data_IF_672724588865
#
_entry.id   IF_672724588865
#
_cell.length_a   1.000
_cell.length_b   1.000
_cell.length_c   1.000
_cell.angle_alpha   90.00
_cell.angle_beta   90.00
_cell.angle_gamma   90.00
#
_symmetry.space_group_name_H-M   'P 1'
#
loop_
_entity.id
_entity.type
_entity.pdbx_description
1 polymer ?
#
# COMPACT_ATOMS: atom_id res chain seq x y z
N UNK A 1 17.04 18.56 29.53
CA UNK A 1 17.09 18.47 28.11
C UNK A 1 15.81 18.86 27.40
N UNK A 2 16.48 19.89 26.50
CA UNK A 2 15.87 20.31 25.83
C UNK A 2 15.05 19.70 24.65
N UNK A 3 13.78 19.51 25.21
CA UNK A 3 13.26 18.51 24.30
C UNK A 3 12.31 19.52 23.06
N UNK A 4 13.19 20.31 22.46
CA UNK A 4 12.83 20.90 21.31
C UNK A 4 13.68 20.48 20.05
N UNK A 5 13.27 20.46 18.64
CA UNK A 5 13.67 19.87 17.80
C UNK A 5 15.00 20.59 17.39
N UNK A 6 15.60 19.99 16.69
CA UNK A 6 17.42 19.92 16.14
C UNK A 6 17.43 19.12 15.22
N UNK A 7 17.51 19.69 13.90
CA UNK A 7 17.99 18.66 12.78
C UNK A 7 19.11 18.74 12.63
N UNK A 8 20.25 18.94 13.19
CA UNK A 8 21.90 18.66 13.26
C UNK A 8 21.89 17.07 14.37
N UNK A 9 20.96 16.91 15.39
CA UNK A 9 20.50 15.82 16.04
C UNK A 9 19.88 14.80 15.42
N UNK A 10 18.59 15.40 14.56
CA UNK A 10 17.55 14.29 13.66
C UNK A 10 18.71 13.82 12.68
N UNK A 11 19.71 14.47 12.03
CA UNK A 11 20.91 13.84 10.76
C UNK A 11 21.47 12.94 11.79
N UNK A 12 22.13 12.78 12.99
CA UNK A 12 22.58 12.12 13.85
C UNK A 12 22.27 11.11 14.61
N UNK A 13 21.04 10.87 14.36
CA UNK A 13 19.70 9.75 14.64
C UNK A 13 19.95 9.06 13.35
N UNK A 14 19.63 9.99 12.28
CA UNK A 14 19.75 9.04 10.76
C UNK A 14 21.06 8.42 10.19
N UNK A 15 21.43 9.30 10.59
CA UNK A 15 23.14 8.17 10.29
C UNK A 15 22.91 7.17 11.14
N UNK A 16 22.90 6.93 13.00
CA UNK A 16 23.14 5.97 13.44
C UNK A 16 22.08 5.11 12.84
N UNK A 17 21.23 5.24 12.63
CA UNK A 17 19.55 4.02 12.01
C UNK A 17 20.28 3.19 11.27
N UNK A 18 21.25 3.92 10.06
CA UNK A 18 21.64 4.13 8.74
C UNK A 18 22.45 2.73 8.77
N UNK A 19 23.50 3.16 9.96
CA UNK A 19 24.86 2.57 10.00
C UNK A 19 24.61 0.99 10.48
N UNK A 20 23.32 1.06 11.52
CA UNK A 20 23.15 -0.07 12.69
C UNK A 20 22.37 -0.84 11.68
N UNK A 21 21.73 -0.49 10.78
CA UNK A 21 19.97 -1.74 10.20
C UNK A 21 20.36 -1.02 8.49
N UNK A 22 21.56 -0.58 7.77
CA UNK A 22 21.78 -0.26 6.67
C UNK A 22 21.79 -1.62 5.72
N UNK A 23 22.39 -2.70 6.35
CA UNK A 23 22.71 -4.29 5.57
C UNK A 23 21.39 -4.61 5.49
N UNK A 24 20.43 -4.49 6.64
CA UNK A 24 18.90 -5.84 6.70
C UNK A 24 18.10 -4.44 5.77
N UNK A 25 18.58 -3.22 5.73
CA UNK A 25 17.36 -2.65 4.57
C UNK A 25 17.91 -2.49 2.94
N UNK A 26 19.15 -3.11 2.99
CA UNK A 26 19.42 -3.14 1.48
C UNK A 26 18.97 -4.84 1.23
N UNK A 27 18.81 -5.67 1.70
CA UNK A 27 18.68 -7.31 2.09
C UNK A 27 17.10 -7.33 1.33
N UNK A 28 16.27 -6.39 2.18
CA UNK A 28 14.92 -6.04 1.97
C UNK A 28 14.57 -5.38 1.28
N UNK A 29 15.72 -4.40 0.80
CA UNK A 29 15.43 -4.08 -1.37
C UNK A 29 15.78 -5.21 -2.09
N UNK A 30 16.34 -5.72 -2.25
CA UNK A 30 16.80 -7.08 -3.16
C UNK A 30 15.76 -7.58 -3.22
N UNK A 31 15.28 -8.44 -2.01
CA UNK A 31 14.11 -8.80 -1.87
C UNK A 31 12.89 -9.12 -2.79
N UNK A 32 12.34 -7.76 -2.51
CA UNK A 32 11.48 -6.76 -2.93
C UNK A 32 11.61 -6.38 -4.52
N UNK A 33 12.98 -5.89 -4.86
CA UNK A 33 12.90 -5.66 -6.44
C UNK A 33 12.88 -7.33 -7.27
N UNK A 34 13.20 -8.25 -6.61
CA UNK A 34 13.28 -9.53 -7.11
C UNK A 34 11.85 -10.12 -6.87
N UNK A 35 11.11 -9.92 -6.08
CA UNK A 35 9.43 -10.09 -6.06
C UNK A 35 8.86 -9.41 -6.96
N UNK A 36 9.20 -8.14 -7.06
CA UNK A 36 8.83 -6.98 -8.08
C UNK A 36 8.69 -7.59 -9.62
N UNK A 37 10.23 -7.94 -10.14
CA UNK A 37 10.59 -8.19 -11.02
C UNK A 37 9.89 -10.04 -11.42
N UNK A 38 9.97 -10.57 -10.79
CA UNK A 38 9.40 -11.84 -10.69
C UNK A 38 7.31 -11.49 -11.37
N UNK A 39 6.81 -10.94 -10.78
CA UNK A 39 5.41 -10.73 -10.90
C UNK A 39 5.29 -9.57 -12.23
N UNK A 40 5.96 -8.57 -12.47
CA UNK A 40 6.00 -7.84 -13.56
C UNK A 40 6.63 -8.15 -14.85
N UNK A 41 7.71 -9.47 -15.40
CA UNK A 41 8.25 -9.89 -16.19
C UNK A 41 7.09 -10.68 -16.84
N UNK A 42 6.33 -11.35 -16.75
CA UNK A 42 5.52 -12.49 -17.05
C UNK A 42 4.67 -11.90 -18.72
N UNK A 43 4.01 -10.91 -17.81
CA UNK A 43 3.91 -9.93 -19.52
C UNK A 43 4.54 -9.72 -20.54
N UNK A 44 6.34 -9.77 -20.20
CA UNK A 44 6.45 -9.93 -21.74
C UNK A 44 6.99 -10.93 -22.47
N UNK A 45 6.73 -11.92 -21.60
CA UNK A 45 7.03 -13.84 -22.46
C UNK A 45 6.20 -14.40 -23.35
N UNK A 46 4.70 -13.90 -23.00
CA UNK A 46 3.98 -14.56 -23.84
C UNK A 46 3.77 -13.44 -25.32
N UNK A 47 3.63 -14.38 -26.66
CA UNK A 47 3.37 -13.75 -27.70
C UNK A 47 1.61 -13.20 -27.91
N UNK A 48 0.45 -13.69 -26.99
CA UNK A 48 -0.66 -13.43 -26.91
C UNK A 48 -0.79 -12.77 -25.73
N UNK A 49 -2.16 -11.77 -25.51
CA UNK A 49 -2.42 -11.39 -24.41
C UNK A 49 -3.27 -12.38 -23.22
N UNK A 50 -2.56 -12.63 -22.32
CA UNK A 50 -3.13 -13.45 -21.09
C UNK A 50 -3.18 -12.57 -19.97
N UNK A 51 -4.57 -12.86 -19.37
CA UNK A 51 -5.34 -11.82 -18.92
C UNK A 51 -4.90 -11.81 -16.93
N UNK A 52 -4.54 -13.14 -16.85
CA UNK A 52 -3.50 -13.81 -15.67
C UNK A 52 -2.12 -12.94 -15.54
N UNK A 53 -1.30 -12.90 -16.31
CA UNK A 53 0.09 -12.12 -16.27
C UNK A 53 -0.69 -10.35 -16.24
N UNK A 54 -1.66 -9.97 -16.89
CA UNK A 54 -2.16 -8.76 -16.86
C UNK A 54 -2.53 -8.29 -15.26
N UNK A 55 -3.33 -8.99 -14.68
CA UNK A 55 -3.77 -9.21 -13.15
C UNK A 55 -2.48 -9.10 -11.95
N UNK A 56 -1.26 -10.28 -12.84
CA UNK A 56 -0.31 -10.43 -11.65
C UNK A 56 0.45 -9.15 -11.42
N UNK A 57 1.05 -8.06 -12.79
CA UNK A 57 1.70 -7.01 -13.42
C UNK A 57 0.73 -5.95 -12.60
N UNK A 58 -0.58 -5.84 -12.50
CA UNK A 58 -1.26 -4.70 -11.58
C UNK A 58 -0.53 -5.06 -10.07
N UNK A 59 -1.15 -6.35 -9.29
CA UNK A 59 -0.73 -6.93 -8.43
C UNK A 59 0.31 -6.77 -7.66
N UNK A 60 1.41 -6.49 -8.76
CA UNK A 60 2.57 -6.75 -8.13
C UNK A 60 3.04 -5.21 -7.01
N UNK A 61 2.28 -3.73 -7.85
CA UNK A 61 2.35 -2.60 -7.25
C UNK A 61 1.81 -2.67 -5.52
N UNK A 62 0.31 -3.49 -5.31
CA UNK A 62 -0.07 -3.66 -4.22
C UNK A 62 0.99 -4.67 -3.40
N UNK A 63 1.31 -5.73 -3.55
CA UNK A 63 2.12 -6.73 -3.06
C UNK A 63 3.41 -6.31 -2.92
N UNK A 64 4.04 -4.91 -3.42
CA UNK A 64 5.28 -4.43 -2.82
C UNK A 64 4.98 -3.35 -2.10
N UNK A 65 4.07 -3.10 -2.21
CA UNK A 65 4.12 -1.37 -1.33
C UNK A 65 3.33 -2.66 -0.07
N UNK A 66 2.27 -3.31 0.16
CA UNK A 66 1.96 -3.79 1.20
C UNK A 66 3.31 -4.52 1.87
N UNK A 67 4.48 -5.42 1.50
CA UNK A 67 5.26 -5.86 2.11
C UNK A 67 6.08 -5.22 2.49
N UNK A 68 6.62 -4.01 1.34
CA UNK A 68 7.78 -2.78 1.80
C UNK A 68 7.44 -2.20 3.36
N UNK A 69 6.01 -1.49 3.43
CA UNK A 69 5.44 -1.24 4.61
C UNK A 69 5.88 -2.25 5.83
N UNK A 70 5.32 -3.32 5.82
CA UNK A 70 5.06 -4.39 6.89
C UNK A 70 6.15 -4.67 7.32
N UNK A 71 7.13 -5.16 6.86
CA UNK A 71 8.53 -5.66 7.09
C UNK A 71 9.15 -4.53 7.28
N UNK A 72 9.23 -2.74 7.35
CA UNK A 72 9.99 -1.84 7.15
C UNK A 72 9.68 -1.58 8.92
N UNK A 73 8.38 -0.94 8.54
CA UNK A 73 7.45 -0.49 10.06
C UNK A 73 7.86 -1.65 10.78
N UNK A 74 7.28 -2.94 10.69
CA UNK A 74 7.70 -3.88 12.09
C UNK A 74 9.05 -3.95 12.48
N UNK A 75 9.69 -4.00 11.95
CA UNK A 75 11.51 -3.41 12.32
C UNK A 75 11.76 -2.72 12.85
N UNK A 76 11.52 -1.87 12.31
CA UNK A 76 11.60 -0.60 12.93
C UNK A 76 10.98 -0.07 14.39
N UNK A 77 9.96 -0.31 14.17
CA UNK A 77 9.18 -0.25 15.50
C UNK A 77 9.18 -0.99 16.62
N UNK A 78 9.31 -2.35 16.08
CA UNK A 78 9.76 -3.51 17.14
C UNK A 78 10.88 -3.05 18.22
N UNK A 79 11.95 -2.46 17.29
CA UNK A 79 13.54 -2.01 18.42
C UNK A 79 12.77 -0.86 19.34
N UNK A 80 11.80 -0.13 19.09
CA UNK A 80 10.81 0.91 20.45
C UNK A 80 9.83 0.40 21.47
N UNK A 81 9.55 -0.77 20.76
CA UNK A 81 8.88 -2.18 22.02
C UNK A 81 9.09 -3.02 22.51
N UNK A 82 10.48 -3.31 22.37
CA UNK A 82 11.42 -4.21 23.09
C UNK A 82 12.45 -3.89 24.29
N UNK A 83 12.07 -4.25 25.50
CA UNK A 83 12.43 -3.46 26.48
C UNK A 83 14.32 -3.45 26.68
N UNK A 84 15.23 -4.66 25.99
CA UNK A 84 16.87 -4.06 26.02
C UNK A 84 17.02 -2.78 24.93
N UNK A 85 16.22 -2.47 24.35
CA UNK A 85 16.65 -1.97 22.52
C UNK A 85 15.98 -0.51 23.21
N UNK A 86 14.74 -0.59 24.06
CA UNK A 86 14.23 1.05 24.30
C UNK A 86 15.00 1.68 25.16
N UNK A 87 15.89 0.42 26.11
CA UNK A 87 16.54 1.08 27.11
C UNK A 87 17.97 1.81 26.14
N UNK A 88 17.95 1.33 25.20
CA UNK A 88 19.51 1.84 24.35
C UNK A 88 18.70 2.94 23.13
N UNK A 89 17.60 2.89 23.24
CA UNK A 89 17.22 4.73 22.54
C UNK A 89 16.49 5.27 23.24
N UNK A 90 16.04 5.43 24.90
CA UNK A 90 16.32 6.16 26.12
C UNK A 90 17.42 7.23 26.33
N UNK A 91 18.96 6.01 25.75
CA UNK A 91 19.78 6.60 26.37
C UNK A 91 20.73 7.95 25.02
N UNK A 92 19.66 7.62 24.40
CA UNK A 92 19.87 8.40 23.03
C UNK A 92 19.45 9.86 23.05
N UNK A 93 20.65 11.02 23.10
CA UNK A 93 20.14 12.32 23.66
C UNK A 93 18.97 13.05 22.28
N UNK A 94 18.54 12.71 21.66
CA UNK A 94 17.27 13.38 21.03
C UNK A 94 15.82 13.16 21.59
N UNK A 95 15.40 14.09 21.14
CA UNK A 95 13.74 14.56 21.56
C UNK A 95 12.99 13.48 20.56
N UNK A 96 11.37 13.19 21.22
CA UNK A 96 10.57 11.97 21.06
C UNK A 96 10.17 12.29 19.39
N UNK A 97 10.25 13.32 19.39
CA UNK A 97 10.11 13.90 17.99
C UNK A 97 10.82 13.59 17.25
N UNK A 98 12.23 13.64 17.46
CA UNK A 98 13.18 13.52 16.07
C UNK A 98 13.46 11.91 16.22
N UNK A 99 13.22 11.02 17.44
CA UNK A 99 13.05 9.68 16.74
C UNK A 99 11.51 9.34 16.32
N UNK A 100 10.65 9.69 16.49
CA UNK A 100 9.60 9.32 15.66
C UNK A 100 10.34 9.51 14.21
N UNK A 101 10.36 10.80 14.32
CA UNK A 101 10.30 10.95 12.52
C UNK A 101 11.75 10.27 11.98
N UNK A 102 12.28 9.79 12.29
CA UNK A 102 13.37 9.50 11.53
C UNK A 102 13.00 7.48 11.74
N UNK A 103 12.29 6.91 12.16
CA UNK A 103 11.90 5.85 11.81
C UNK A 103 10.34 5.83 11.14
N UNK A 104 9.98 6.97 10.45
CA UNK A 104 8.84 7.23 9.24
C UNK A 104 10.03 7.76 8.12
N UNK A 105 10.67 8.40 8.40
CA UNK A 105 11.54 9.32 7.13
C UNK A 105 11.88 7.68 6.17
N UNK A 106 12.84 6.99 6.95
CA UNK A 106 13.43 6.25 5.96
C UNK A 106 12.16 4.89 5.27
N UNK A 107 11.42 5.02 5.99
CA UNK A 107 10.18 3.54 5.70
C UNK A 107 9.48 4.95 4.14
N UNK A 108 9.28 6.42 4.59
CA UNK A 108 8.72 7.19 3.39
C UNK A 108 10.13 7.09 2.08
N UNK A 109 11.06 6.76 2.48
CA UNK A 109 12.08 6.94 1.56
C UNK A 109 11.73 5.70 1.26
N UNK A 110 11.91 4.60 1.22
CA UNK A 110 11.75 3.59 1.01
C UNK A 110 10.16 3.14 0.13
N UNK A 111 9.67 3.35 0.67
CA UNK A 111 8.06 3.28 -0.30
C UNK A 111 8.07 4.49 -1.21
N UNK A 112 8.70 5.71 -1.49
CA UNK A 112 8.72 6.72 -2.87
C UNK A 112 9.53 6.15 -3.67
N UNK A 113 10.86 5.86 -2.88
CA UNK A 113 12.03 4.70 -4.36
C UNK A 113 11.06 3.78 -4.49
N UNK A 114 10.23 2.58 -4.54
CA UNK A 114 9.80 1.68 -5.02
C UNK A 114 8.49 2.33 -5.91
N UNK A 115 7.76 3.02 -5.24
CA UNK A 115 6.67 3.48 -6.03
C UNK A 115 7.25 4.41 -7.69
N UNK A 116 8.62 4.79 -7.44
CA UNK A 116 9.24 5.43 -8.67
C UNK A 116 9.48 4.14 -9.51
N UNK A 117 10.43 3.19 -8.71
CA UNK A 117 11.04 2.02 -9.88
C UNK A 117 9.53 1.50 -10.02
N UNK A 118 8.75 1.22 -9.39
CA UNK A 118 7.34 0.06 -10.18
C UNK A 118 6.86 1.34 -11.26
N UNK A 119 6.65 2.39 -11.35
CA UNK A 119 6.15 2.81 -12.64
C UNK A 119 7.29 2.73 -13.73
N UNK A 120 8.49 3.20 -13.00
CA UNK A 120 9.49 2.94 -14.25
C UNK A 120 9.49 1.75 -15.01
N UNK A 121 9.37 0.53 -14.34
CA UNK A 121 9.23 -0.85 -15.14
C UNK A 121 7.82 -0.87 -15.17
N UNK A 122 7.08 -0.01 -15.09
CA UNK A 122 5.29 -0.59 -15.96
C UNK A 122 5.10 -0.16 -16.93
N UNK A 123 5.60 1.02 -17.03
CA UNK A 123 5.91 1.41 -18.66
C UNK A 123 6.75 0.84 -19.53
N UNK A 124 8.07 0.56 -19.04
CA UNK A 124 8.65 -0.15 -19.94
C UNK A 124 8.47 -1.29 -20.18
N UNK A 125 7.91 -2.08 -19.39
CA UNK A 125 7.42 -3.56 -19.70
C UNK A 125 6.07 -3.74 -20.25
N UNK A 126 5.30 -2.70 -19.80
CA UNK A 126 4.27 -2.97 -21.03
C UNK A 126 4.22 -2.32 -22.83
N UNK A 127 5.14 -1.47 -22.44
CA UNK A 127 5.83 -0.63 -23.97
C UNK A 127 6.01 -2.57 -24.55
N UNK A 128 7.37 -2.76 -23.92
CA UNK A 128 7.90 -4.06 -24.71
C UNK A 128 6.93 -5.12 -25.05
N UNK A 129 6.21 -5.46 -24.27
CA UNK A 129 4.98 -6.56 -24.44
C UNK A 129 3.69 -5.94 -25.78
N UNK A 130 3.55 -4.97 -25.20
CA UNK A 130 2.62 -4.34 -26.92
C UNK A 130 3.18 -4.53 -28.51
N UNK A 131 4.37 -4.06 -28.24
CA UNK A 131 5.29 -4.30 -29.58
C UNK A 131 5.52 -4.96 -30.10
N UNK A 132 5.61 -6.40 -29.21
CA UNK A 132 5.52 -7.97 -29.46
C UNK A 132 3.74 -8.50 -29.73
N UNK A 133 3.07 -8.13 -29.54
CA UNK A 133 1.53 -7.68 -30.05
C UNK A 133 1.46 -7.31 -31.69
N UNK A 134 0.57 -8.02 -32.25
CA UNK A 134 -0.24 -7.77 -32.95
C UNK A 134 -0.81 -6.05 -33.07
N UNK A 135 -0.59 -5.09 -34.30
CA UNK A 135 -1.39 -3.85 -33.88
C UNK A 135 -2.85 -3.91 -34.15
N UNK A 136 -3.73 -5.05 -34.39
CA UNK A 136 -4.51 -5.43 -34.21
C UNK A 136 -5.93 -5.98 -33.23
N UNK A 137 -4.95 -6.40 -32.00
CA UNK A 137 -5.19 -7.06 -30.97
C UNK A 137 -5.11 -6.14 -30.06
N UNK A 138 -5.38 -6.97 -28.80
CA UNK A 138 -5.90 -6.05 -27.56
C UNK A 138 -4.66 -6.00 -27.47
N UNK A 139 -4.28 -4.73 -26.50
CA UNK A 139 -3.12 -4.27 -26.24
C UNK A 139 -3.28 -4.44 -24.58
N UNK A 140 -2.26 -4.61 -23.84
CA UNK A 140 -2.44 -4.25 -22.34
C UNK A 140 -2.38 -2.75 -21.96
N UNK A 141 -3.09 -2.67 -21.39
CA UNK A 141 -3.39 -0.90 -21.22
C UNK A 141 -2.30 -0.43 -19.85
N UNK A 142 -2.19 0.96 -19.94
CA UNK A 142 -1.49 1.08 -18.94
C UNK A 142 -2.43 1.46 -17.32
N UNK A 143 -1.86 1.36 -16.30
CA UNK A 143 -2.41 1.58 -15.29
C UNK A 143 -3.36 2.98 -15.46
N UNK A 144 -4.54 3.31 -14.65
CA UNK A 144 -5.18 4.39 -14.94
C UNK A 144 -4.60 4.91 -13.61
N UNK A 145 -4.33 6.68 -13.38
CA UNK A 145 -4.10 7.09 -12.71
C UNK A 145 -5.31 7.65 -11.37
N UNK A 146 -6.24 7.07 -11.59
CA UNK A 146 -7.38 7.07 -10.62
C UNK A 146 -7.04 5.35 -9.45
N UNK A 147 -6.87 4.49 -10.56
CA UNK A 147 -6.63 3.08 -9.72
C UNK A 147 -5.02 3.23 -9.35
N UNK A 148 -4.13 3.93 -9.92
CA UNK A 148 -2.84 4.36 -9.05
C UNK A 148 -3.18 4.82 -7.56
N UNK A 149 -3.77 6.52 -7.69
CA UNK A 149 -4.30 6.96 -6.51
C UNK A 149 -5.04 6.10 -5.54
N UNK A 150 -5.91 5.15 -5.95
CA UNK A 150 -6.34 4.27 -4.99
C UNK A 150 -5.29 3.38 -4.15
N UNK A 151 -4.55 2.60 -4.71
CA UNK A 151 -3.55 1.98 -4.16
C UNK A 151 -2.77 2.65 -3.23
N UNK A 152 -2.08 3.94 -3.76
CA UNK A 152 -1.18 4.83 -2.76
C UNK A 152 -2.08 4.86 -1.15
N UNK A 153 -3.46 5.34 -1.56
CA UNK A 153 -4.19 5.58 -0.48
C UNK A 153 -4.47 3.94 0.61
N UNK A 154 -4.62 3.12 -0.09
CA UNK A 154 -5.01 1.95 0.77
C UNK A 154 -3.53 1.28 1.30
N UNK A 155 -2.32 1.72 0.30
CA UNK A 155 -0.88 1.58 1.02
C UNK A 155 -1.13 2.59 2.15
N UNK A 156 -0.93 3.52 2.41
CA UNK A 156 -0.99 4.81 3.46
C UNK A 156 -2.19 4.34 4.90
N UNK A 157 -2.95 3.76 4.42
CA UNK A 157 -3.86 3.23 5.32
C UNK A 157 -3.22 2.71 5.95
N UNK A 158 -2.89 1.45 5.52
CA UNK A 158 -2.03 -0.13 5.49
C UNK A 158 -0.97 0.25 6.93
N UNK A 159 -0.26 1.16 6.20
CA UNK A 159 1.21 1.92 6.73
C UNK A 159 1.02 1.91 8.04
N UNK A 160 -0.20 2.93 8.36
CA UNK A 160 -0.81 3.68 9.21
C UNK A 160 -0.86 2.91 10.71
N UNK A 161 -1.94 1.86 10.05
CA UNK A 161 -2.52 0.49 10.70
C UNK A 161 -1.11 -0.23 11.30
N UNK A 162 -0.10 -0.59 10.52
CA UNK A 162 0.88 -1.12 11.20
C UNK A 162 1.75 -0.60 11.96
N UNK A 163 2.10 0.68 11.49
CA UNK A 163 2.84 1.67 12.45
C UNK A 163 1.81 1.35 13.71
N UNK A 164 0.74 1.99 13.77
CA UNK A 164 -0.28 1.63 15.58
C UNK A 164 0.42 0.46 16.03
N UNK A 165 -0.20 -0.59 15.14
CA UNK A 165 0.25 -1.90 15.59
C UNK A 165 1.39 -2.41 16.26
N UNK A 166 2.33 -2.03 15.39
CA UNK A 166 3.54 -2.12 15.96
C UNK A 166 4.31 -1.65 17.44
N UNK A 167 3.92 -0.86 17.66
CA UNK A 167 3.42 0.20 19.13
C UNK A 167 2.34 -0.43 19.88
N UNK A 168 1.47 -0.79 19.48
CA UNK A 168 0.79 -1.03 20.95
C UNK A 168 0.68 -2.53 21.01
N UNK A 169 1.30 -3.58 20.49
CA UNK A 169 1.80 -4.94 20.45
C UNK A 169 3.22 -5.20 20.65
N UNK A 170 3.50 -6.02 22.08
CA UNK A 170 4.86 -6.20 22.65
C UNK A 170 5.43 -7.05 22.30
N UNK A 171 4.47 -8.24 21.95
CA UNK A 171 5.02 -9.28 21.74
C UNK A 171 4.09 -10.06 20.83
N UNK A 172 4.68 -10.30 19.55
CA UNK A 172 4.17 -11.19 18.18
C UNK A 172 3.35 -9.95 17.43
N UNK A 173 3.57 -8.41 17.38
CA UNK A 173 2.75 -7.51 16.76
C UNK A 173 2.72 -7.60 15.32
N UNK A 174 3.30 -8.07 14.94
CA UNK A 174 3.56 -8.15 13.07
C UNK A 174 1.99 -9.16 12.80
N UNK A 175 1.75 -9.99 13.83
CA UNK A 175 0.92 -11.22 13.72
C UNK A 175 -0.33 -10.75 13.93
N UNK A 176 -0.41 -9.64 15.29
CA UNK A 176 -1.82 -9.77 15.75
C UNK A 176 -2.15 -8.68 14.98
N UNK A 177 -1.32 -7.21 14.35
CA UNK A 177 -1.88 -6.38 13.45
C UNK A 177 -2.21 -6.54 12.07
N UNK A 178 -1.59 -7.64 11.84
CA UNK A 178 -1.71 -8.32 10.18
C UNK A 178 -3.16 -8.93 10.10
N UNK A 179 -3.47 -9.60 11.31
CA UNK A 179 -4.55 -10.79 11.51
C UNK A 179 -5.98 -9.18 11.54
N UNK A 180 -5.55 -8.62 12.74
CA UNK A 180 -6.67 -7.23 12.66
C UNK A 180 -6.91 -6.31 11.57
N UNK A 181 -5.92 -6.23 10.99
CA UNK A 181 -6.19 -5.45 9.10
C UNK A 181 -6.79 -6.77 8.07
N UNK A 182 -6.60 -7.76 8.60
CA UNK A 182 -7.32 -8.47 7.84
C UNK A 182 -8.58 -9.15 7.80
N UNK A 183 -8.97 -9.03 8.72
CA UNK A 183 -10.16 -9.00 9.27
C UNK A 183 -11.21 -7.57 9.53
N UNK A 184 -10.30 -6.76 9.37
CA UNK A 184 -10.64 -5.47 8.79
C UNK A 184 -11.21 -5.59 7.56
N UNK A 185 -10.34 -5.88 6.57
CA UNK A 185 -10.38 -5.91 5.35
C UNK A 185 -11.10 -6.30 4.54
N UNK A 186 -11.33 -7.78 5.21
CA UNK A 186 -12.68 -8.91 5.20
C UNK A 186 -14.05 -8.10 5.23
N UNK A 187 -14.47 -7.59 6.69
CA UNK A 187 -15.45 -6.99 6.70
C UNK A 187 -15.39 -5.76 5.93
N UNK A 188 -14.68 -4.69 5.75
CA UNK A 188 -15.26 -3.52 4.97
C UNK A 188 -15.56 -4.26 3.23
N UNK A 189 -15.06 -4.83 2.94
CA UNK A 189 -15.11 -5.54 1.50
C UNK A 189 -16.41 -6.48 1.38
N UNK A 190 -16.56 -7.62 2.27
CA UNK A 190 -18.11 -7.66 2.25
C UNK A 190 -19.48 -6.84 2.33
N UNK A 191 -18.77 -5.70 3.32
CA UNK A 191 -20.12 -4.44 3.58
C UNK A 191 -20.49 -3.47 2.35
N UNK A 192 -19.16 -3.52 1.66
CA UNK A 192 -19.14 -2.43 0.19
C UNK A 192 -19.91 -3.47 -0.81
N UNK A 193 -19.72 -4.84 -1.05
CA UNK A 193 -20.04 -5.80 -2.17
C UNK A 193 -21.80 -6.06 -1.89
N UNK A 194 -22.07 -5.83 -0.30
CA UNK A 194 -23.72 -6.63 0.02
C UNK A 194 -24.23 -5.04 -0.51
N UNK A 195 -23.53 -4.25 0.10
CA UNK A 195 -24.51 -2.74 -0.38
C UNK A 195 -24.56 -2.43 -2.11
N UNK A 196 -23.21 -2.26 -2.69
CA UNK A 196 -23.59 -2.28 -4.02
C UNK A 196 -23.89 -3.64 -4.34
N UNK A 197 -24.70 -4.81 -4.32
CA UNK A 197 -25.61 -5.83 -4.67
C UNK A 197 -26.95 -4.67 -4.72
N UNK A 198 -27.03 -4.34 -3.70
CA UNK A 198 -28.33 -3.98 -2.84
C UNK A 198 -28.64 -2.84 -3.97
N UNK A 199 -27.88 -1.94 -4.16
CA UNK A 199 -28.53 -0.38 -4.54
C UNK A 199 -28.30 -0.77 -6.23
N UNK A 200 -27.46 -1.80 -6.56
CA UNK A 200 -27.63 -2.05 -7.96
C UNK A 200 -28.74 -2.99 -8.52
N UNK A 201 -29.74 -3.41 -7.07
CA UNK A 201 -30.68 -4.66 -7.68
C UNK A 201 -29.91 -5.89 -8.03
N UNK A 202 -29.36 -6.63 -7.67
CA UNK A 202 -28.26 -7.40 -8.26
C UNK A 202 -28.25 -7.97 -9.80
N UNK A 203 -26.91 -6.93 -10.51
CA UNK A 203 -26.35 -7.41 -11.44
C UNK A 203 -25.77 -8.56 -11.53
N UNK A 204 -25.77 -9.37 -13.00
CA UNK A 204 -24.96 -10.80 -13.39
C UNK A 204 -23.67 -10.41 -13.02
N UNK A 205 -22.74 -9.79 -13.11
CA UNK A 205 -21.64 -9.20 -12.59
C UNK A 205 -21.33 -8.08 -12.04
N UNK A 206 -21.00 -7.90 -10.98
CA UNK A 206 -20.19 -6.64 -10.40
C UNK A 206 -18.66 -6.39 -10.10
N UNK A 207 -18.24 -5.40 -10.61
CA UNK A 207 -16.22 -5.11 -10.35
C UNK A 207 -17.03 -3.84 -9.65
N UNK A 208 -16.15 -3.57 -8.42
CA UNK A 208 -16.08 -2.34 -7.48
C UNK A 208 -15.20 -2.98 -6.18
N UNK A 209 -14.53 -1.74 -6.17
CA UNK A 209 -13.40 -1.46 -4.84
C UNK A 209 -14.01 -1.00 -3.86
N UNK A 210 -14.20 -1.35 -2.96
CA UNK A 210 -14.59 -0.15 -1.61
C UNK A 210 -14.00 1.44 -2.04
N UNK A 211 -14.56 2.26 -1.80
CA UNK A 211 -14.82 3.60 -2.22
C UNK A 211 -13.93 4.24 -4.13
N UNK A 212 -14.64 3.58 -4.37
CA UNK A 212 -14.16 3.88 -6.06
C UNK A 212 -15.72 3.59 -6.82
N UNK A 213 -15.22 3.61 -8.22
CA UNK A 213 -16.69 3.43 -9.49
C UNK A 213 -16.85 2.27 -9.56
N UNK A 214 -18.33 1.80 -9.33
CA UNK A 214 -18.82 0.18 -9.38
C UNK A 214 -18.89 0.26 -11.52
N UNK A 215 -18.30 -1.19 -11.14
CA UNK A 215 -18.76 -1.51 -12.92
C UNK A 215 -19.72 -2.88 -12.65
N UNK A 216 -20.58 -2.61 -13.68
CA UNK A 216 -21.73 -4.09 -13.94
C UNK A 216 -22.10 -3.84 -14.87
N UNK A 217 -22.26 -4.94 -15.24
CA UNK A 217 -23.10 -5.91 -16.40
C UNK A 217 -24.31 -6.81 -16.15
N UNK A 218 -25.07 -6.33 -17.13
CA UNK A 218 -26.46 -7.51 -16.73
C UNK A 218 -26.58 -8.06 -18.03
N UNK A 219 -26.40 -9.37 -17.91
CA UNK A 219 -26.89 -10.60 -19.12
C UNK A 219 -28.12 -10.69 -19.01
N UNK A 220 -28.91 -10.44 -20.40
CA UNK A 220 -30.06 -11.33 -20.32
C UNK A 220 -29.89 -12.80 -20.93
N UNK A 221 -30.54 -13.84 -20.34
CA UNK A 221 -30.44 -15.15 -20.83
C UNK A 221 -29.76 -16.14 -20.69
N UNK A 222 -28.56 -16.19 -19.40
CA UNK A 222 -27.56 -16.90 -19.43
C UNK A 222 -26.68 -17.44 -20.40
N UNK A 223 -26.94 -16.50 -21.18
CA UNK A 223 -25.55 -16.61 -22.56
C UNK A 223 -24.68 -15.60 -22.58
N UNK A 224 -23.19 -16.66 -22.42
CA UNK A 224 -22.04 -16.16 -22.43
C UNK A 224 -21.83 -14.97 -23.02
N UNK A 225 -22.47 -14.87 -24.77
CA UNK A 225 -22.78 -14.33 -25.92
C UNK A 225 -23.17 -12.77 -26.05
N UNK A 226 -23.34 -12.63 -25.46
CA UNK A 226 -23.88 -10.55 -25.58
C UNK A 226 -22.98 -10.02 -25.64
N UNK A 227 -22.19 -9.41 -26.97
CA UNK A 227 -21.42 -8.53 -27.45
C UNK A 227 -20.54 -7.79 -26.64
N UNK A 228 -19.79 -7.43 -26.75
CA UNK A 228 -18.68 -6.45 -25.31
C UNK A 228 -19.29 -5.07 -25.72
N UNK A 229 -20.40 -4.65 -24.79
CA UNK A 229 -20.21 -3.15 -24.66
C UNK A 229 -22.38 -3.02 -24.72
N UNK A 230 -23.19 -3.80 -24.54
CA UNK A 230 -24.12 -3.19 -24.72
C UNK A 230 -24.81 -3.00 -23.17
N UNK A 231 -24.37 -3.85 -22.53
CA UNK A 231 -24.89 -3.60 -21.12
C UNK A 231 -24.40 -3.73 -19.97
N UNK A 232 -23.31 -2.91 -20.36
CA UNK A 232 -21.97 -2.13 -19.30
C UNK A 232 -22.53 -0.96 -18.72
N UNK A 233 -22.71 -0.91 -17.37
CA UNK A 233 -22.68 0.24 -16.82
C UNK A 233 -21.75 0.95 -15.56
N UNK A 234 -21.10 2.00 -15.95
CA UNK A 234 -19.80 2.53 -15.49
C UNK A 234 -20.66 3.39 -14.55
N UNK A 235 -20.74 3.41 -13.32
CA UNK A 235 -21.26 3.86 -12.31
C UNK A 235 -19.93 5.23 -11.95
N UNK A 236 -19.75 6.46 -11.84
CA UNK A 236 -18.67 6.91 -11.34
C UNK A 236 -19.34 8.31 -9.99
N UNK A 237 -18.44 8.11 -8.77
CA UNK A 237 -18.83 8.75 -8.05
C UNK A 237 -18.65 9.88 -8.39
N UNK A 238 -19.54 11.45 -8.07
CA UNK A 238 -18.97 12.67 -8.73
C UNK A 238 -17.66 13.23 -7.92
N UNK A 239 -16.68 14.50 -8.80
CA UNK A 239 -15.19 14.46 -7.91
C UNK A 239 -15.39 15.13 -6.90
N UNK A 240 -16.86 15.77 -6.73
CA UNK A 240 -16.65 16.57 -5.02
C UNK A 240 -16.85 15.00 -3.62
N UNK A 241 -17.63 14.11 -4.49
CA UNK A 241 -17.94 13.19 -3.32
C UNK A 241 -16.15 12.42 -3.59
N UNK A 242 -16.12 12.17 -4.75
CA UNK A 242 -14.46 11.41 -4.31
C UNK A 242 -13.45 11.80 -3.88
N UNK A 243 -13.23 13.64 -4.04
CA UNK A 243 -12.50 14.22 -3.44
C UNK A 243 -12.31 14.56 -1.64
N UNK A 244 -13.82 14.20 -1.27
CA UNK A 244 -14.27 14.64 0.07
C UNK A 244 -13.72 12.64 0.71
N UNK A 245 -13.92 11.77 0.10
CA UNK A 245 -13.85 10.77 0.66
C UNK A 245 -12.26 10.24 1.01
N UNK A 246 -10.81 10.82 -0.43
CA UNK A 246 -9.96 11.08 -0.36
C UNK A 246 -9.25 11.80 0.97
N UNK A 247 -10.01 13.15 1.13
CA UNK A 247 -10.26 13.71 2.37
C UNK A 247 -10.08 13.34 3.74
N UNK A 248 -11.58 12.57 4.04
CA UNK A 248 -11.38 11.88 5.03
C UNK A 248 -10.54 10.82 5.35
N UNK A 249 -9.94 10.13 4.28
CA UNK A 249 -8.92 8.97 4.32
C UNK A 249 -8.03 9.71 5.05
N UNK A 250 -7.23 10.78 3.86
CA UNK A 250 -5.89 11.81 4.60
C UNK A 250 -6.14 11.63 5.80
N UNK A 251 -7.50 12.57 6.58
CA UNK A 251 -7.50 13.09 8.10
C UNK A 251 -7.61 11.55 8.90
N UNK A 252 -7.95 10.50 8.14
CA UNK A 252 -7.84 9.54 9.54
C UNK A 252 -6.39 8.67 9.50
N UNK A 253 -5.61 8.91 8.37
CA UNK A 253 -4.27 8.02 8.23
C UNK A 253 -3.51 9.51 8.74
N UNK A 254 -3.48 10.52 9.26
CA UNK A 254 -2.91 11.50 10.31
C UNK A 254 -3.73 11.67 11.46
N UNK A 255 -4.46 11.06 11.86
CA UNK A 255 -5.18 10.58 13.44
C UNK A 255 -4.45 9.63 13.89
N UNK A 256 -4.07 8.76 12.78
CA UNK A 256 -4.07 7.65 13.16
C UNK A 256 -1.63 7.56 13.45
N UNK A 257 -1.38 8.23 12.61
CA UNK A 257 0.07 8.54 12.87
C UNK A 257 0.28 9.26 14.25
N UNK A 258 -0.73 10.38 14.61
CA UNK A 258 -0.64 11.45 15.89
C UNK A 258 -0.69 10.40 16.78
N UNK A 259 -1.91 9.59 17.46
CA UNK A 259 -2.18 8.70 18.01
C UNK A 259 -0.54 7.47 18.20
N UNK A 260 -0.24 7.25 17.21
CA UNK A 260 1.11 6.33 17.29
C UNK A 260 2.02 7.05 18.03
N UNK A 261 2.51 8.48 17.70
CA UNK A 261 3.26 9.47 18.00
C UNK A 261 2.97 9.64 19.99
N UNK A 262 1.59 9.84 20.19
CA UNK A 262 1.23 10.05 21.75
C UNK A 262 1.61 8.61 22.52
N UNK A 263 1.39 7.92 21.65
CA UNK A 263 1.66 6.59 22.28
C UNK A 263 2.94 6.10 22.55
N UNK A 264 3.90 6.10 21.41
CA UNK A 264 5.22 6.46 22.03
C UNK A 264 5.92 6.88 23.10
N UNK A 265 5.38 8.37 22.96
CA UNK A 265 5.89 9.42 24.19
C UNK A 265 5.37 8.73 25.19
N UNK A 266 4.35 8.08 25.51
CA UNK A 266 4.25 7.36 26.48
C UNK A 266 4.71 6.11 27.42
N UNK A 267 5.76 5.46 26.56
CA UNK A 267 6.36 4.66 26.76
C UNK A 267 7.69 4.51 26.95
N UNK A 268 7.53 6.15 26.38
CA UNK A 268 9.44 6.49 26.80
C UNK A 268 9.54 6.94 28.00
N UNK A 269 7.84 7.02 29.20
CA UNK A 269 8.20 7.72 30.76
C UNK A 269 8.25 6.70 31.01
#
# INVERSE_FOLDING_TARGET
MNQTFDIHRFALVLKLDLVERGKNYLLIATLLTILLLSMMLPIVTSSKPVGTYEALHYMAMFMVMLFASSFYTSNAMTHYASLPTSISSLMLPASHLEKFLSAMFFNLLFIVSFLVLYFQLHYKTIDIANAKLPSWGYKYPYIKFDLAVYFCFAYFILHSLLLLGSIYFSKRSYVKTAAFIVASVIIVFTIHLSMAHYLTHYPSKLNTLPFTSWQMWYFKDGNFTVFRGLNTFHIQFPNNIYHAIQAFITLFILSIWYIAYLRLKEKEV
#
